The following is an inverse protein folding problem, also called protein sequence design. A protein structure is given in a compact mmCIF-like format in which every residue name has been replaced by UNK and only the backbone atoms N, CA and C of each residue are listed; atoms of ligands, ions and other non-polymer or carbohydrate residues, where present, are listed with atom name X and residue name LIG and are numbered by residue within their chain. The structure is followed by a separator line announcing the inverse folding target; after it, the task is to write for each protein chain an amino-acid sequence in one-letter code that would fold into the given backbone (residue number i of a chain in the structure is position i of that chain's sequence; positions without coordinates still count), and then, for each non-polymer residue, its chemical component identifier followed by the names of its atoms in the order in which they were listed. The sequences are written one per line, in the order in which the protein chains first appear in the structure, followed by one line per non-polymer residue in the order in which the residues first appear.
data_IF_365280005659
#
_entry.id   IF_365280005659
#
_cell.length_a   1.000
_cell.length_b   1.000
_cell.length_c   1.000
_cell.angle_alpha   90.00
_cell.angle_beta   90.00
_cell.angle_gamma   90.00
#
_symmetry.space_group_name_H-M   'P 1'
#
loop_
_entity.id
_entity.type
_entity.pdbx_description
1 polymer ?
#
# COMPACT_ATOMS: atom_id res chain seq x y z
N UNK A 1 29.19 -52.44 -20.59
CA UNK A 1 28.21 -52.17 -18.29
C UNK A 1 28.52 -50.16 -18.40
N UNK A 2 26.91 -49.78 -18.64
CA UNK A 2 27.19 -48.26 -19.21
C UNK A 2 27.25 -47.72 -17.16
N UNK A 3 27.93 -46.93 -17.11
CA UNK A 3 28.25 -46.19 -16.09
C UNK A 3 27.04 -45.04 -15.63
N UNK A 4 26.33 -45.11 -14.62
CA UNK A 4 25.24 -43.99 -14.39
C UNK A 4 25.82 -43.24 -13.17
N UNK A 5 26.27 -42.40 -13.40
CA UNK A 5 26.91 -41.16 -12.20
C UNK A 5 26.13 -40.19 -12.65
N UNK A 6 24.87 -39.74 -12.29
CA UNK A 6 24.01 -38.98 -12.04
C UNK A 6 24.05 -38.19 -10.99
N UNK A 7 24.53 -37.42 -11.23
CA UNK A 7 24.84 -36.03 -9.65
C UNK A 7 23.59 -35.18 -9.27
N UNK A 8 23.39 -35.76 -7.99
CA UNK A 8 21.89 -35.20 -7.54
C UNK A 8 22.39 -33.59 -7.14
N UNK A 9 21.53 -33.01 -8.28
CA UNK A 9 21.34 -31.63 -8.20
C UNK A 9 21.09 -31.50 -6.70
N UNK A 10 21.60 -30.16 -6.12
CA UNK A 10 21.83 -29.48 -4.72
C UNK A 10 20.36 -29.11 -4.87
N UNK A 11 18.86 -29.45 -4.04
CA UNK A 11 18.04 -29.08 -3.99
C UNK A 11 18.43 -27.85 -2.83
N UNK A 12 18.27 -27.11 -3.28
CA UNK A 12 18.59 -25.82 -2.40
C UNK A 12 16.47 -25.50 -2.14
N UNK A 13 16.53 -26.46 -0.49
CA UNK A 13 15.44 -26.02 0.27
C UNK A 13 15.39 -24.25 -0.22
N UNK A 14 14.26 -23.83 -0.37
CA UNK A 14 14.40 -22.05 0.62
C UNK A 14 14.65 -22.18 1.75
N UNK A 15 15.44 -20.77 2.37
CA UNK A 15 15.49 -20.83 3.56
C UNK A 15 14.36 -20.29 4.13
N UNK A 16 13.38 -21.14 5.23
CA UNK A 16 12.85 -21.21 5.79
C UNK A 16 12.15 -19.34 5.82
N UNK A 17 11.83 -18.82 5.03
CA UNK A 17 11.42 -17.25 6.04
C UNK A 17 11.00 -16.94 7.09
N UNK A 18 11.95 -16.91 7.77
CA UNK A 18 11.34 -16.09 9.10
C UNK A 18 10.40 -15.12 8.84
N UNK A 19 9.32 -15.25 9.78
CA UNK A 19 8.25 -14.10 9.72
C UNK A 19 8.86 -12.68 9.97
N UNK A 20 7.99 -11.66 9.90
CA UNK A 20 8.69 -10.49 10.02
C UNK A 20 6.82 -9.75 10.62
N UNK A 21 8.06 -8.59 11.88
CA UNK A 21 6.96 -8.03 12.41
C UNK A 21 7.03 -6.53 12.42
N UNK A 22 5.81 -5.84 12.60
CA UNK A 22 5.87 -4.17 11.99
C UNK A 22 6.82 -3.58 13.52
N UNK A 23 7.44 -2.35 13.07
CA UNK A 23 7.67 -1.39 13.50
C UNK A 23 7.25 0.09 13.45
N UNK A 24 6.16 0.34 13.83
CA UNK A 24 5.67 2.03 13.92
C UNK A 24 6.84 3.08 14.18
N UNK A 25 6.88 3.79 12.57
CA UNK A 25 7.16 4.85 12.80
C UNK A 25 6.69 6.20 12.38
N UNK A 26 6.78 7.34 13.27
CA UNK A 26 6.20 8.61 13.28
C UNK A 26 6.66 8.62 11.63
N UNK A 27 5.76 8.96 10.30
CA UNK A 27 5.30 9.35 8.93
C UNK A 27 7.13 10.08 8.82
N UNK A 28 7.96 9.66 7.94
CA UNK A 28 9.26 10.74 7.71
C UNK A 28 9.52 10.48 6.26
N UNK A 29 10.14 11.59 5.60
CA UNK A 29 10.63 11.50 4.14
C UNK A 29 11.83 11.11 4.06
N UNK A 30 11.75 10.25 3.85
CA UNK A 30 13.28 9.45 3.28
C UNK A 30 14.00 9.97 1.99
N UNK A 31 13.07 10.19 1.09
CA UNK A 31 13.93 11.25 -0.36
C UNK A 31 12.64 11.96 -1.00
N UNK A 32 13.53 12.92 -1.62
CA UNK A 32 12.45 13.77 -2.64
C UNK A 32 13.64 14.70 -3.64
N UNK A 33 13.38 13.98 -4.42
CA UNK A 33 14.41 14.23 -6.09
C UNK A 33 14.25 15.61 -6.46
N UNK A 34 12.97 16.33 -5.97
CA UNK A 34 12.87 17.85 -6.52
C UNK A 34 13.90 18.62 -5.94
N UNK A 35 14.62 18.44 -4.69
CA UNK A 35 15.65 19.02 -4.02
C UNK A 35 16.81 18.87 -4.29
N UNK A 36 17.61 19.71 -4.07
CA UNK A 36 19.20 20.00 -4.98
C UNK A 36 19.71 18.77 -4.68
N UNK A 37 20.80 18.29 -5.63
CA UNK A 37 21.38 16.80 -6.05
C UNK A 37 21.74 16.43 -4.70
N UNK A 38 21.53 15.23 -4.42
CA UNK A 38 22.54 14.59 -3.57
C UNK A 38 21.83 13.03 -3.11
N UNK A 39 22.45 12.53 -2.21
CA UNK A 39 21.92 10.86 -1.78
C UNK A 39 20.56 10.15 -1.96
N UNK A 40 19.54 11.72 -1.17
CA UNK A 40 18.29 11.36 -1.53
C UNK A 40 17.68 12.41 -1.40
N UNK A 41 18.09 13.80 -2.43
CA UNK A 41 17.72 14.77 -3.07
C UNK A 41 17.90 14.78 -4.95
N UNK A 42 17.94 15.53 -4.90
CA UNK A 42 18.00 15.21 -6.65
C UNK A 42 19.22 14.49 -7.03
N UNK A 43 19.41 14.06 -8.85
CA UNK A 43 18.34 14.72 -9.95
C UNK A 43 17.43 13.34 -9.85
N UNK A 44 16.44 14.14 -10.48
CA UNK A 44 14.98 13.32 -10.65
C UNK A 44 15.47 12.20 -11.18
N UNK A 45 14.81 10.99 -11.17
CA UNK A 45 14.96 9.61 -11.81
C UNK A 45 14.61 9.61 -13.33
N UNK A 46 15.40 9.00 -13.87
CA UNK A 46 16.19 9.43 -15.49
C UNK A 46 15.02 7.92 -16.01
N UNK A 47 14.32 8.06 -17.16
CA UNK A 47 13.18 7.31 -17.55
C UNK A 47 14.35 5.41 -18.18
N UNK A 48 13.92 4.42 -18.06
CA UNK A 48 14.41 3.42 -18.22
C UNK A 48 15.80 2.95 -17.64
N UNK A 49 15.82 3.83 -16.22
CA UNK A 49 16.66 3.36 -15.30
C UNK A 49 16.21 3.19 -14.19
N UNK A 50 16.87 2.44 -12.82
CA UNK A 50 16.48 2.74 -11.84
C UNK A 50 17.46 2.97 -11.26
N UNK A 51 16.86 3.69 -9.73
CA UNK A 51 17.70 4.45 -8.77
C UNK A 51 17.11 3.86 -7.33
N UNK A 52 18.46 3.74 -6.45
CA UNK A 52 18.57 3.37 -4.80
C UNK A 52 18.69 4.17 -4.22
N UNK A 53 18.03 4.13 -2.94
CA UNK A 53 18.09 4.89 -1.65
C UNK A 53 18.43 4.12 -0.89
N UNK A 54 19.35 3.95 0.31
CA UNK A 54 19.68 3.35 1.35
C UNK A 54 19.08 3.69 2.49
N UNK A 55 17.94 2.89 3.15
CA UNK A 55 16.89 3.49 4.05
C UNK A 55 17.51 3.86 5.05
N UNK A 56 18.51 2.81 5.73
CA UNK A 56 18.93 3.28 7.17
C UNK A 56 19.78 4.37 6.73
N UNK A 57 20.77 4.89 6.03
CA UNK A 57 21.08 6.13 5.65
C UNK A 57 20.35 7.50 5.72
N UNK A 58 19.04 7.56 5.53
CA UNK A 58 17.99 8.59 6.02
C UNK A 58 18.04 9.24 7.08
N UNK A 59 17.65 10.27 6.93
CA UNK A 59 17.23 11.15 8.65
C UNK A 59 16.19 10.39 9.70
N UNK A 60 15.30 9.41 8.41
CA UNK A 60 14.27 8.78 9.10
C UNK A 60 14.92 7.78 10.54
N UNK A 61 15.65 7.38 11.00
CA UNK A 61 16.19 6.64 12.04
C UNK A 61 15.99 5.11 11.53
N UNK A 62 16.17 4.69 10.34
CA UNK A 62 15.53 3.00 10.52
C UNK A 62 16.80 2.85 10.60
N UNK A 63 16.53 0.85 11.44
CA UNK A 63 18.22 0.82 11.28
C UNK A 63 18.27 -0.14 10.89
N UNK A 64 19.81 -0.86 10.40
CA UNK A 64 20.38 -1.45 9.60
C UNK A 64 19.45 -3.23 9.71
N UNK A 65 18.84 -3.23 10.68
CA UNK A 65 18.09 -4.50 10.92
C UNK A 65 16.45 -4.77 10.33
N UNK A 66 16.47 -3.50 9.74
CA UNK A 66 15.29 -3.76 8.96
C UNK A 66 15.19 -5.08 7.71
N UNK A 67 14.62 -5.58 7.94
CA UNK A 67 14.31 -6.31 6.63
C UNK A 67 13.12 -6.10 5.51
N UNK A 68 12.37 -5.42 6.22
CA UNK A 68 10.93 -4.83 4.78
C UNK A 68 11.16 -3.28 5.36
N UNK A 69 10.38 -2.42 4.22
CA UNK A 69 9.77 -1.06 4.79
C UNK A 69 8.17 -1.27 4.02
N UNK A 70 7.61 -0.23 5.40
CA UNK A 70 6.12 0.35 4.91
C UNK A 70 6.23 1.68 4.33
N UNK A 71 6.23 2.17 3.10
CA UNK A 71 6.31 2.93 2.32
C UNK A 71 5.29 3.73 1.18
N UNK A 72 5.14 4.91 1.30
CA UNK A 72 4.48 5.72 0.36
C UNK A 72 4.99 6.33 -0.66
N UNK A 73 4.95 5.87 -1.89
CA UNK A 73 5.61 6.61 -2.98
C UNK A 73 5.07 7.51 -4.38
N UNK A 74 5.45 8.61 -4.07
CA UNK A 74 4.90 9.41 -5.21
C UNK A 74 5.78 10.12 -6.13
N UNK A 75 5.22 9.53 -8.01
CA UNK A 75 5.79 10.42 -8.39
C UNK A 75 5.17 11.94 -8.81
N UNK A 76 5.94 12.24 -8.99
CA UNK A 76 5.80 13.79 -9.94
C UNK A 76 6.12 13.58 -11.69
N UNK A 77 5.65 13.12 -12.36
CA UNK A 77 6.11 13.29 -13.41
C UNK A 77 6.54 14.55 -14.26
N UNK A 78 7.32 14.09 -15.50
CA UNK A 78 7.97 14.89 -16.12
C UNK A 78 7.15 14.99 -17.70
N UNK A 79 5.30 14.44 -17.60
CA UNK A 79 5.39 14.28 -18.72
C UNK A 79 4.26 13.06 -18.51
N UNK A 80 4.35 11.78 -19.20
CA UNK A 80 3.55 10.71 -19.20
C UNK A 80 4.63 9.46 -18.26
N UNK A 81 3.94 8.71 -17.16
CA UNK A 81 4.83 7.94 -16.69
C UNK A 81 3.93 6.40 -16.72
N UNK A 82 4.77 5.70 -17.65
CA UNK A 82 3.88 4.34 -18.03
C UNK A 82 3.62 3.87 -16.56
N UNK A 83 5.20 3.39 -15.84
CA UNK A 83 5.40 2.72 -14.10
C UNK A 83 6.02 3.00 -13.54
N UNK A 84 6.08 3.05 -12.35
CA UNK A 84 7.24 3.11 -11.08
C UNK A 84 7.31 1.24 -10.95
N UNK A 85 8.21 1.06 -10.72
CA UNK A 85 8.59 -0.60 -9.91
C UNK A 85 9.45 -0.54 -8.71
N UNK A 86 9.05 -0.37 -7.54
CA UNK A 86 9.48 -0.44 -6.41
C UNK A 86 10.03 -1.91 -6.25
N UNK A 87 11.64 -2.14 -5.68
CA UNK A 87 11.89 -3.56 -5.61
C UNK A 87 13.03 -3.39 -4.83
N UNK A 88 14.01 -4.04 -4.00
CA UNK A 88 14.75 -4.74 -2.93
C UNK A 88 16.29 -4.55 -3.99
N UNK A 89 17.34 -3.21 -4.01
CA UNK A 89 18.03 -3.75 -4.68
C UNK A 89 18.82 -4.82 -4.52
N UNK A 90 19.54 -4.81 -6.01
CA UNK A 90 20.28 -6.18 -5.77
C UNK A 90 19.40 -7.71 -6.79
N UNK A 91 18.15 -7.46 -6.43
CA UNK A 91 17.57 -8.38 -7.22
C UNK A 91 16.85 -7.76 -8.85
N UNK A 92 17.01 -8.87 -9.28
CA UNK A 92 16.48 -8.47 -11.06
C UNK A 92 14.88 -7.61 -10.44
N UNK A 93 14.60 -6.66 -11.88
CA UNK A 93 13.54 -5.85 -11.57
C UNK A 93 12.06 -6.53 -12.01
N UNK A 94 11.34 -6.82 -11.18
CA UNK A 94 10.16 -7.51 -11.53
C UNK A 94 9.30 -7.20 -12.77
N UNK A 95 7.86 -7.66 -13.06
CA UNK A 95 7.68 -7.20 -13.76
C UNK A 95 5.83 -6.09 -13.19
N UNK A 96 6.27 -6.55 -12.35
CA UNK A 96 5.10 -5.65 -10.96
C UNK A 96 5.21 -3.81 -11.14
N UNK A 97 4.47 -3.73 -11.98
CA UNK A 97 4.38 -2.01 -10.87
C UNK A 97 3.62 -2.02 -10.59
N UNK A 98 4.01 -0.43 -9.28
CA UNK A 98 3.66 -0.15 -7.68
C UNK A 98 2.67 0.99 -8.43
N UNK A 99 2.74 2.08 -9.32
CA UNK A 99 1.61 2.64 -9.40
C UNK A 99 2.35 3.49 -11.21
N UNK A 100 0.77 3.31 -11.54
CA UNK A 100 0.72 4.16 -12.59
C UNK A 100 0.42 5.49 -13.11
N UNK A 101 1.24 6.44 -13.99
CA UNK A 101 0.99 7.83 -14.15
C UNK A 101 0.71 7.90 -15.51
N UNK A 102 0.22 7.12 -16.28
CA UNK A 102 -0.10 7.53 -17.92
C UNK A 102 -0.35 8.55 -18.06
N UNK A 103 -1.55 9.06 -17.29
CA UNK A 103 -1.61 11.08 -17.41
C UNK A 103 -1.06 11.92 -17.46
N UNK A 104 0.24 11.66 -16.33
CA UNK A 104 1.08 12.58 -16.27
C UNK A 104 0.77 13.44 -14.89
N UNK A 105 -0.34 13.74 -14.29
CA UNK A 105 -0.37 13.99 -12.97
C UNK A 105 0.23 13.07 -11.35
N UNK A 106 0.36 14.04 -10.65
CA UNK A 106 0.96 13.57 -9.10
C UNK A 106 0.00 12.36 -8.73
N UNK A 107 1.00 10.97 -7.91
CA UNK A 107 -0.10 10.13 -7.77
C UNK A 107 1.09 9.74 -6.93
N UNK A 108 0.25 9.01 -6.11
CA UNK A 108 0.82 8.32 -4.16
C UNK A 108 0.72 7.42 -4.66
N UNK A 109 1.41 6.33 -3.98
CA UNK A 109 0.58 4.82 -3.68
C UNK A 109 1.87 4.10 -2.70
N UNK A 110 0.87 3.76 -1.90
CA UNK A 110 1.77 2.97 -0.53
C UNK A 110 2.59 1.23 -1.39
N UNK A 111 3.53 1.07 -0.71
CA UNK A 111 3.96 0.00 -0.95
C UNK A 111 4.53 -0.93 0.10
N UNK A 112 4.87 -2.36 0.57
CA UNK A 112 5.64 -3.03 1.54
C UNK A 112 6.87 -3.79 0.78
N UNK A 113 7.88 -3.28 0.62
CA UNK A 113 9.20 -3.63 0.19
C UNK A 113 10.20 -4.44 0.64
N UNK A 114 10.74 -5.46 0.67
CA UNK A 114 12.04 -5.98 0.88
C UNK A 114 13.04 -5.25 0.87
N UNK A 115 13.90 -5.01 1.85
CA UNK A 115 15.33 -4.67 2.21
C UNK A 115 16.28 -5.19 1.15
N UNK A 116 16.62 -4.26 0.21
CA UNK A 116 17.74 -4.79 -1.01
C UNK A 116 19.08 -4.74 -0.15
N UNK A 117 20.12 -4.94 -0.93
CA UNK A 117 21.56 -5.12 -0.61
C UNK A 117 21.53 -3.77 0.67
N UNK A 118 22.39 -3.58 0.99
CA UNK A 118 22.43 -2.61 2.20
C UNK A 118 21.37 -1.91 2.64
N UNK A 119 20.09 -2.29 2.89
CA UNK A 119 19.25 -2.02 3.25
C UNK A 119 18.16 -0.93 1.83
N UNK A 120 18.73 -1.15 1.00
CA UNK A 120 18.54 -0.22 -0.39
C UNK A 120 17.22 -1.06 -1.08
N UNK A 121 16.38 -0.06 -1.54
CA UNK A 121 15.16 0.22 -2.30
C UNK A 121 15.30 0.49 -3.50
N UNK A 122 15.34 -0.25 -4.43
CA UNK A 122 15.78 0.31 -5.96
C UNK A 122 14.53 0.93 -6.97
N UNK A 123 13.89 2.05 -7.76
CA UNK A 123 12.75 2.35 -7.76
C UNK A 123 13.15 2.28 -9.73
N UNK A 124 12.38 1.88 -10.38
CA UNK A 124 12.57 2.09 -11.96
C UNK A 124 11.49 2.82 -12.40
N UNK A 125 11.93 3.43 -13.01
CA UNK A 125 10.68 4.32 -13.74
C UNK A 125 10.77 4.25 -15.26
N UNK A 126 9.78 4.31 -16.24
CA UNK A 126 9.33 4.33 -17.74
C UNK A 126 10.03 5.39 -18.26
N UNK A 127 9.61 6.43 -17.53
CA UNK A 127 9.73 8.22 -18.34
C UNK A 127 10.54 8.96 -16.82
N UNK A 128 10.67 9.75 -16.94
CA UNK A 128 11.40 10.77 -16.46
C UNK A 128 10.38 11.45 -15.17
N UNK A 129 11.11 11.20 -13.90
CA UNK A 129 9.67 11.83 -13.33
C UNK A 129 10.58 12.02 -11.81
N UNK A 130 10.24 13.04 -11.10
CA UNK A 130 10.62 12.88 -9.69
C UNK A 130 9.79 11.72 -8.69
N UNK A 131 10.74 11.62 -7.90
CA UNK A 131 9.89 10.86 -7.05
C UNK A 131 10.09 11.48 -5.67
N UNK A 132 9.09 10.90 -4.53
CA UNK A 132 9.37 11.33 -3.40
C UNK A 132 9.40 9.45 -2.01
N UNK A 133 9.57 9.58 -1.01
CA UNK A 133 9.61 8.38 -0.59
C UNK A 133 9.06 8.57 0.36
N UNK A 134 8.05 8.50 1.58
CA UNK A 134 7.95 9.05 2.63
C UNK A 134 7.95 7.23 3.49
N UNK A 135 8.44 6.97 4.30
CA UNK A 135 8.02 6.30 5.62
C UNK A 135 7.52 6.05 6.76
N UNK A 136 6.63 4.88 7.05
CA UNK A 136 5.63 4.63 8.14
C UNK A 136 5.81 3.94 9.19
N UNK A 137 6.80 3.12 8.56
CA UNK A 137 7.47 1.95 9.39
C UNK A 137 8.17 1.05 8.70
N UNK A 138 8.82 -0.47 9.54
CA UNK A 138 9.54 -1.36 9.12
C UNK A 138 9.52 -2.50 9.63
N UNK A 139 9.99 -3.68 9.46
CA UNK A 139 9.66 -4.70 9.71
C UNK A 139 10.80 -5.59 10.09
N UNK A 140 10.89 -5.94 10.82
CA UNK A 140 12.10 -7.01 11.88
C UNK A 140 11.79 -8.29 12.28
N UNK A 141 12.51 -9.25 12.18
CA UNK A 141 11.96 -10.96 12.46
C UNK A 141 11.11 -10.50 13.65
N UNK A 142 9.81 -12.04 13.43
CA UNK A 142 8.98 -11.69 14.24
C UNK A 142 9.63 -12.36 16.27
N UNK A 143 11.47 -12.50 15.92
CA UNK A 143 11.50 -12.95 17.62
C UNK A 143 11.89 -11.48 18.25
N UNK A 144 11.54 -10.58 17.54
CA UNK A 144 11.65 -9.26 18.34
C UNK A 144 10.59 -9.17 19.20
N UNK A 145 10.67 -9.35 20.77
CA UNK A 145 9.05 -8.95 21.32
C UNK A 145 8.65 -7.94 21.27
N UNK A 146 9.37 -6.81 20.95
CA UNK A 146 8.82 -5.70 20.64
C UNK A 146 8.07 -4.99 19.36
N UNK A 147 7.92 -6.10 18.34
CA UNK A 147 7.39 -5.88 17.27
C UNK A 147 5.69 -6.41 17.06
N UNK A 148 5.20 -5.52 16.43
CA UNK A 148 3.62 -5.79 16.24
C UNK A 148 3.35 -6.75 15.20
N UNK A 149 2.51 -7.53 15.43
CA UNK A 149 1.66 -8.70 14.84
C UNK A 149 0.38 -8.27 14.07
N UNK A 150 0.55 -8.63 12.66
CA UNK A 150 -0.94 -8.16 12.27
C UNK A 150 -2.23 -8.85 12.22
N UNK A 151 -3.27 -8.30 12.94
CA UNK A 151 -4.79 -8.81 12.91
C UNK A 151 -5.52 -8.08 11.83
N UNK A 152 -6.01 -9.23 10.70
CA UNK A 152 -6.68 -9.04 9.75
C UNK A 152 -7.74 -8.25 10.21
N UNK A 153 -8.91 -7.37 9.70
CA UNK A 153 -10.40 -7.55 9.84
C UNK A 153 -11.21 -7.74 8.60
N UNK A 154 -12.39 -7.59 8.50
CA UNK A 154 -13.27 -7.31 7.83
C UNK A 154 -13.16 -5.82 7.32
N UNK A 155 -13.06 -5.79 6.30
CA UNK A 155 -12.92 -4.82 5.75
C UNK A 155 -14.09 -3.83 6.19
N UNK A 156 -13.91 -2.62 6.79
CA UNK A 156 -14.53 -1.85 7.42
C UNK A 156 -14.69 -0.09 7.54
N UNK A 157 -16.02 0.46 7.35
CA UNK A 157 -15.56 2.01 7.75
C UNK A 157 -15.35 2.94 8.85
N UNK A 158 -14.48 3.42 9.01
CA UNK A 158 -13.96 4.03 10.00
C UNK A 158 -14.71 5.47 10.14
N UNK A 159 -14.83 6.03 9.09
CA UNK A 159 -14.80 7.72 8.97
C UNK A 159 -15.61 8.07 8.00
N UNK A 160 -16.59 8.62 7.90
CA UNK A 160 -17.16 9.40 6.33
C UNK A 160 -17.40 10.77 6.99
N UNK A 161 -17.19 11.75 6.59
CA UNK A 161 -17.01 13.11 6.69
C UNK A 161 -18.18 13.63 6.24
N UNK A 162 -18.94 12.50 5.34
CA UNK A 162 -20.08 13.40 4.12
C UNK A 162 -21.32 12.95 5.10
N UNK A 163 -21.44 12.51 6.19
CA UNK A 163 -22.16 12.10 7.34
C UNK A 163 -22.45 13.00 7.93
N UNK A 164 -23.71 12.93 9.26
CA UNK A 164 -23.99 13.83 10.01
C UNK A 164 -22.43 14.24 10.98
N UNK A 165 -22.72 15.66 11.52
CA UNK A 165 -21.81 16.57 12.36
C UNK A 165 -21.52 15.22 13.22
N UNK A 166 -20.13 14.87 13.43
CA UNK A 166 -19.82 13.67 15.01
C UNK A 166 -18.36 13.54 14.56
N UNK A 167 -18.30 12.93 15.44
CA UNK A 167 -16.81 12.72 16.04
C UNK A 167 -15.79 12.08 14.96
N UNK A 168 -16.62 11.03 14.07
CA UNK A 168 -16.06 10.23 13.12
C UNK A 168 -17.02 10.28 11.42
N UNK A 169 -17.77 11.54 11.51
CA UNK A 169 -18.88 12.21 10.69
C UNK A 169 -18.79 13.46 9.98
N UNK A 170 -19.01 14.21 9.47
CA UNK A 170 -19.27 15.53 9.24
C UNK A 170 -18.44 16.66 10.30
N UNK A 171 -18.26 17.81 10.43
CA UNK A 171 -18.42 17.99 9.36
C UNK A 171 -16.91 17.62 8.15
N UNK A 172 -17.20 18.30 6.74
CA UNK A 172 -15.66 17.78 6.01
C UNK A 172 -14.45 18.10 6.32
N UNK A 173 -13.55 17.91 6.06
CA UNK A 173 -11.77 18.45 6.31
C UNK A 173 -12.48 20.27 5.74
N UNK A 174 -11.87 20.67 6.69
CA UNK A 174 -11.47 22.24 6.00
C UNK A 174 -10.19 22.41 5.52
N UNK A 175 -9.98 23.29 4.75
CA UNK A 175 -8.83 23.57 3.93
C UNK A 175 -7.58 24.08 5.05
N UNK A 176 -6.27 23.97 5.01
CA UNK A 176 -5.32 23.63 5.97
C UNK A 176 -5.81 24.26 7.69
N UNK A 177 -6.42 23.11 7.44
CA UNK A 177 -6.82 22.76 9.43
C UNK A 177 -6.53 21.29 9.36
N UNK A 178 -5.87 21.26 10.59
CA UNK A 178 -5.92 19.62 11.05
C UNK A 178 -7.06 19.30 11.87
N UNK A 179 -8.03 18.22 12.04
CA UNK A 179 -8.68 17.56 12.38
C UNK A 179 -7.95 15.81 13.02
N UNK A 180 -8.66 15.81 14.11
CA UNK A 180 -8.24 14.72 14.76
C UNK A 180 -9.75 13.87 14.84
N UNK A 181 -9.23 12.31 14.61
CA UNK A 181 -10.27 11.52 14.21
C UNK A 181 -9.96 10.24 15.44
N UNK A 182 -11.04 10.37 16.37
CA UNK A 182 -10.72 9.37 17.46
C UNK A 182 -11.09 8.11 17.01
N UNK A 183 -10.05 6.68 16.26
CA UNK A 183 -10.58 5.73 15.27
C UNK A 183 -11.44 4.75 16.60
N UNK A 184 -10.64 4.48 17.74
CA UNK A 184 -11.43 3.73 18.67
C UNK A 184 -13.18 4.03 19.33
N UNK A 185 -13.17 5.34 18.40
CA UNK A 185 -15.01 5.31 18.92
C UNK A 185 -15.67 4.88 17.89
N UNK A 186 -15.17 3.85 16.89
CA UNK A 186 -15.85 3.44 15.46
C UNK A 186 -16.31 1.87 16.09
N UNK A 187 -17.56 2.18 15.07
CA UNK A 187 -17.96 0.56 15.24
C UNK A 187 -17.59 -0.41 14.47
N UNK A 188 -16.46 -0.30 14.59
CA UNK A 188 -15.43 -1.36 13.73
C UNK A 188 -14.72 -2.52 14.63
N UNK A 189 -15.33 -2.51 15.55
CA UNK A 189 -14.89 -2.93 16.90
C UNK A 189 -13.34 -2.92 16.91
N UNK A 190 -12.38 -2.56 16.67
CA UNK A 190 -10.77 -2.05 16.98
C UNK A 190 -9.93 -2.08 18.01
N UNK A 191 -9.69 -2.94 18.76
CA UNK A 191 -9.24 -2.87 20.30
C UNK A 191 -8.38 -2.14 20.25
N UNK A 192 -8.50 -1.59 21.70
CA UNK A 192 -7.64 -0.61 22.16
C UNK A 192 -6.34 -1.17 22.53
N UNK A 193 -5.93 -2.14 22.32
CA UNK A 193 -4.47 -2.63 22.38
C UNK A 193 -3.77 -2.53 20.63
N UNK A 194 -4.48 -1.78 19.56
CA UNK A 194 -4.23 -1.87 18.27
C UNK A 194 -3.17 -0.57 18.20
N UNK A 195 -1.92 -0.89 18.18
CA UNK A 195 -1.02 -0.07 18.13
C UNK A 195 -0.35 0.98 16.88
N UNK A 196 -1.19 0.06 15.48
CA UNK A 196 -0.93 0.72 14.80
C UNK A 196 -2.14 0.76 13.63
N UNK A 197 -2.72 1.30 12.32
CA UNK A 197 -3.85 0.96 11.85
C UNK A 197 -3.26 0.48 10.11
N UNK A 198 -3.71 -0.17 9.18
CA UNK A 198 -3.80 -0.49 8.05
C UNK A 198 -5.47 -0.44 7.62
N UNK A 199 -5.24 1.26 7.00
CA UNK A 199 -5.95 1.94 6.66
C UNK A 199 -5.84 2.25 4.73
N UNK A 200 -7.10 2.33 4.49
CA UNK A 200 -7.49 3.14 3.11
C UNK A 200 -8.01 4.28 3.67
N UNK A 201 -7.50 5.77 2.56
CA UNK A 201 -7.86 6.85 2.42
C UNK A 201 -8.65 7.26 1.20
N UNK A 202 -10.10 7.97 1.35
CA UNK A 202 -10.82 8.18 0.26
C UNK A 202 -11.19 9.75 0.12
N UNK A 203 -10.52 10.85 -0.63
CA UNK A 203 -10.45 12.02 -0.74
C UNK A 203 -11.54 12.58 -1.66
N UNK A 204 -12.45 13.24 -1.08
CA UNK A 204 -13.50 13.79 -2.13
C UNK A 204 -13.08 15.69 -2.23
N UNK A 205 -12.27 15.63 -2.57
CA UNK A 205 -11.88 17.22 -3.02
C UNK A 205 -12.96 18.21 -3.73
N UNK A 206 -13.04 19.11 -2.75
CA UNK A 206 -13.91 20.66 -3.20
C UNK A 206 -13.45 21.15 -4.54
N UNK A 207 -11.99 21.29 -4.56
CA UNK A 207 -10.91 21.59 -5.68
C UNK A 207 -9.76 20.79 -5.74
N UNK A 208 -8.72 21.13 -6.68
CA UNK A 208 -7.20 20.83 -6.33
C UNK A 208 -7.23 20.43 -4.73
N UNK A 209 -6.56 19.27 -4.71
CA UNK A 209 -5.96 18.78 -3.25
C UNK A 209 -4.51 18.83 -3.58
N UNK A 210 -3.71 19.74 -3.31
CA UNK A 210 -2.08 19.48 -3.24
C UNK A 210 -1.95 18.08 -2.51
N UNK A 211 -1.44 17.88 -1.68
CA UNK A 211 -2.04 16.93 -0.60
C UNK A 211 -3.02 16.63 1.02
N UNK A 212 -2.91 15.77 1.17
CA UNK A 212 -3.19 14.96 2.40
C UNK A 212 -2.37 14.30 3.01
N UNK A 213 -2.23 14.50 4.33
CA UNK A 213 -1.78 14.03 5.82
C UNK A 213 -2.03 13.33 6.70
N UNK A 214 -1.60 12.36 7.03
CA UNK A 214 -2.12 11.87 8.26
C UNK A 214 -1.03 10.96 9.44
N UNK A 215 -1.38 11.16 10.23
CA UNK A 215 -0.09 11.16 11.30
C UNK A 215 -0.83 10.58 13.01
N UNK A 216 0.01 9.63 13.73
CA UNK A 216 -0.69 9.13 15.13
C UNK A 216 -1.44 11.20 15.77
N UNK A 217 -2.44 10.87 16.06
CA UNK A 217 -2.96 12.20 17.42
C UNK A 217 -1.87 12.65 18.53
N UNK A 218 -1.85 13.64 18.37
CA UNK A 218 -0.16 14.13 19.92
C UNK A 218 0.82 14.27 19.28
N UNK A 219 0.77 13.99 18.10
CA UNK A 219 2.34 14.10 17.84
C UNK A 219 2.53 15.27 16.79
N UNK A 220 3.66 16.24 16.42
CA UNK A 220 3.87 17.36 15.48
C UNK A 220 3.79 16.37 13.89
N UNK A 221 2.74 17.76 12.99
CA UNK A 221 2.54 17.19 11.76
C UNK A 221 3.66 17.10 11.18
N UNK A 222 4.02 15.58 10.63
CA UNK A 222 5.35 15.59 9.30
C UNK A 222 5.30 16.30 8.40
N UNK A 223 6.32 16.66 7.39
CA UNK A 223 6.70 16.64 5.90
C UNK A 223 6.33 15.60 4.98
N UNK A 224 5.27 14.94 5.34
CA UNK A 224 5.25 14.29 4.34
C UNK A 224 4.14 14.06 3.74
N UNK A 225 3.52 13.25 2.42
CA UNK A 225 2.03 13.42 1.98
C UNK A 225 1.59 12.01 1.85
N UNK A 226 0.06 12.23 2.17
CA UNK A 226 -0.31 10.26 2.13
C UNK A 226 -0.79 10.03 1.27
N UNK A 227 -1.61 11.36 0.19
CA UNK A 227 -2.71 11.26 -1.57
C UNK A 227 -2.42 12.41 -1.87
N UNK A 228 -2.18 12.18 -3.14
CA UNK A 228 -2.64 13.95 -3.74
C UNK A 228 -3.65 13.55 -4.90
N UNK A 229 -4.35 14.76 -5.11
CA UNK A 229 -5.21 14.58 -6.17
C UNK A 229 -5.03 16.03 -6.63
N UNK A 230 -4.05 16.41 -7.49
CA UNK A 230 -4.03 17.77 -7.94
C UNK A 230 -5.28 18.16 -9.39
N UNK A 231 -6.05 16.75 -9.65
CA UNK A 231 -6.86 17.43 -10.76
C UNK A 231 -8.64 17.21 -9.69
N UNK A 232 -8.73 17.53 -8.84
CA UNK A 232 -9.83 17.68 -7.94
C UNK A 232 -10.53 15.99 -7.67
N UNK A 233 -9.57 14.86 -8.76
CA UNK A 233 -10.74 13.99 -8.61
C UNK A 233 -10.44 12.71 -7.34
N UNK A 234 -12.16 12.23 -6.97
CA UNK A 234 -11.75 11.24 -6.02
C UNK A 234 -10.49 10.13 -5.94
N UNK A 235 -9.57 10.50 -5.41
CA UNK A 235 -8.41 9.61 -5.15
C UNK A 235 -8.38 8.83 -3.71
N UNK A 236 -8.30 7.40 -3.55
CA UNK A 236 -7.97 6.57 -2.51
C UNK A 236 -6.24 6.32 -2.39
N UNK A 237 -5.94 5.74 -1.27
CA UNK A 237 -4.26 5.22 -1.25
C UNK A 237 -4.36 5.07 0.21
N UNK A 238 -3.68 3.59 0.51
CA UNK A 238 -3.31 3.02 1.58
C UNK A 238 -2.31 3.49 2.35
N UNK A 239 -1.90 3.14 3.50
CA UNK A 239 -1.48 3.49 4.55
C UNK A 239 -1.09 3.21 6.18
N UNK A 240 -0.54 2.44 6.16
CA UNK A 240 -0.69 1.89 7.69
C UNK A 240 -0.09 3.29 8.42
N UNK A 241 -1.32 3.68 9.96
CA UNK A 241 -0.63 5.05 10.47
C UNK A 241 -0.60 4.49 12.22
N UNK A 242 0.56 4.80 13.01
CA UNK A 242 0.27 4.35 14.14
C UNK A 242 -0.80 5.49 14.77
N UNK A 243 -1.29 4.59 16.22
CA UNK A 243 -2.48 4.68 16.69
C UNK A 243 -1.58 6.09 17.50
N UNK A 244 -2.47 7.00 17.95
CA UNK A 244 -2.57 8.54 18.46
C UNK A 244 -3.37 8.87 20.00
N UNK A 245 -3.10 9.51 20.06
CA UNK A 245 -3.99 10.02 22.02
C UNK A 245 -5.04 11.06 21.76
N UNK A 246 -6.00 11.45 22.21
CA UNK A 246 -6.54 10.08 23.09
C UNK A 246 -7.09 9.19 21.89
N UNK A 247 -7.71 8.04 22.80
CA UNK A 247 -8.34 7.46 21.71
C UNK A 247 -8.19 6.35 21.20
N UNK A 248 -6.75 6.55 20.56
CA UNK A 248 -6.10 6.11 19.30
C UNK A 248 -6.21 6.78 18.21
N UNK A 249 -6.43 7.82 18.05
CA UNK A 249 -6.88 9.19 17.64
C UNK A 249 -5.50 9.21 16.38
N UNK A 250 -6.12 9.30 15.09
CA UNK A 250 -5.41 9.92 13.79
C UNK A 250 -5.50 11.44 13.59
N UNK A 251 -4.82 12.09 13.23
CA UNK A 251 -4.46 13.81 12.85
C UNK A 251 -4.46 13.64 11.44
N UNK A 252 -5.56 14.55 10.79
CA UNK A 252 -5.23 14.56 9.28
C UNK A 252 -5.20 16.18 9.11
N UNK A 253 -4.63 16.64 7.62
CA UNK A 253 -4.32 17.82 7.37
C UNK A 253 -5.24 17.71 6.17
N UNK A 254 -5.51 18.71 5.53
CA UNK A 254 -5.68 18.95 3.91
C UNK A 254 -5.52 20.46 3.63
N UNK A 255 -4.65 20.50 2.16
CA UNK A 255 -4.20 21.84 1.50
C UNK A 255 -5.39 22.40 1.00
N UNK A 256 -7.15 21.39 0.85
CA UNK A 256 -8.20 22.05 0.36
C UNK A 256 -9.34 21.48 1.14
N UNK A 257 -10.68 21.93 0.83
CA UNK A 257 -11.48 21.38 1.56
C UNK A 257 -12.14 20.32 0.75
N UNK A 258 -12.09 19.06 1.46
CA UNK A 258 -12.43 17.81 1.11
C UNK A 258 -13.33 16.99 2.19
N UNK A 259 -13.99 16.34 1.76
CA UNK A 259 -14.81 15.08 2.40
C UNK A 259 -13.51 13.93 2.15
N UNK A 260 -13.62 13.14 3.26
CA UNK A 260 -12.98 11.95 3.67
C UNK A 260 -13.18 10.90 4.02
N UNK A 261 -13.02 9.76 3.57
CA UNK A 261 -13.72 8.57 3.61
C UNK A 261 -12.42 7.67 4.06
N UNK A 262 -12.47 7.12 5.42
CA UNK A 262 -11.37 6.28 6.33
C UNK A 262 -12.05 4.71 5.96
N UNK A 263 -11.61 4.15 5.65
CA UNK A 263 -12.05 2.09 5.57
C UNK A 263 -10.51 1.80 6.31
N UNK A 264 -11.15 0.75 7.50
CA UNK A 264 -9.96 -0.16 8.14
C UNK A 264 -10.04 -1.69 7.61
N UNK A 265 -9.00 -2.38 7.44
CA UNK A 265 -8.70 -3.66 6.56
C UNK A 265 -8.12 -4.46 8.05
N UNK A 266 -7.28 -4.10 9.13
CA UNK A 266 -6.53 -4.37 9.87
C UNK A 266 -5.80 -3.85 10.70
N UNK A 267 -5.20 -4.43 11.90
CA UNK A 267 -4.77 -3.48 12.97
C UNK A 267 -3.20 -4.20 13.37
N UNK A 268 -2.22 -3.45 13.87
CA UNK A 268 -0.82 -4.12 14.02
C UNK A 268 -1.11 -4.07 16.05
N UNK A 269 -0.67 -4.80 16.68
CA UNK A 269 -0.76 -5.30 18.55
C UNK A 269 0.07 -5.64 18.79
N UNK A 270 0.58 -5.79 19.74
CA UNK A 270 1.59 -7.03 20.86
C UNK A 270 1.27 -8.15 20.04
N UNK A 271 1.99 -9.21 20.05
CA UNK A 271 1.51 -10.18 19.45
C UNK A 271 0.81 -11.11 20.68
N UNK A 272 -0.61 -11.87 19.95
CA UNK A 272 -1.23 -12.76 20.94
C UNK A 272 -1.55 -13.65 19.92
N UNK A 273 -2.39 -14.67 20.20
CA UNK A 273 -3.33 -15.93 19.75
C UNK A 273 -3.88 -14.76 18.09
N UNK A 274 -3.66 -15.32 16.74
CA UNK A 274 -4.36 -14.85 15.84
C UNK A 274 -3.65 -13.79 15.24
N UNK A 275 -2.40 -13.39 15.95
CA UNK A 275 -1.46 -12.56 15.31
C UNK A 275 -0.42 -12.84 14.18
N UNK A 276 -0.39 -12.49 12.96
CA UNK A 276 0.30 -12.84 11.89
C UNK A 276 1.53 -11.72 11.83
N UNK A 277 2.40 -12.66 10.79
CA UNK A 277 4.23 -12.46 10.48
C UNK A 277 3.98 -12.35 9.23
N UNK A 278 4.60 -10.89 8.80
CA UNK A 278 4.32 -10.71 6.89
C UNK A 278 5.85 -11.55 6.53
N UNK A 279 5.23 -12.57 5.78
CA UNK A 279 6.19 -13.54 4.39
C UNK A 279 6.59 -12.30 3.23
N UNK A 280 7.65 -11.85 2.82
CA UNK A 280 7.86 -11.25 1.90
C UNK A 280 7.62 -12.23 0.15
N UNK A 281 7.27 -11.92 -0.53
CA UNK A 281 7.26 -12.62 -2.06
C UNK A 281 8.27 -11.81 -3.28
N UNK A 282 8.73 -12.45 -4.37
CA UNK A 282 9.47 -11.64 -4.98
C UNK A 282 7.95 -10.86 -5.68
N UNK A 283 8.13 -10.06 -5.89
CA UNK A 283 6.29 -9.48 -6.66
C UNK A 283 6.58 -9.96 -8.25
N UNK A 284 4.71 -10.92 -7.95
CA UNK A 284 4.58 -11.81 -8.87
C UNK A 284 3.20 -11.18 -9.12
N UNK A 285 2.79 -11.28 -10.67
CA UNK A 285 1.74 -11.27 -11.22
C UNK A 285 0.56 -12.25 -10.92
N UNK A 286 -0.60 -12.02 -10.60
CA UNK A 286 -1.44 -12.94 -9.87
C UNK A 286 -2.75 -12.95 -11.14
N UNK A 287 -2.65 -11.88 -11.44
CA UNK A 287 -3.94 -12.12 -12.46
C UNK A 287 -3.65 -10.82 -13.41
N UNK A 288 -3.97 -10.96 -14.55
CA UNK A 288 -4.20 -9.80 -15.41
C UNK A 288 -4.97 -10.09 -16.90
N UNK A 289 -6.47 -9.19 -16.02
CA UNK A 289 -7.72 -10.04 -17.12
C UNK A 289 -7.64 -9.25 -18.51
N UNK A 290 -6.34 -8.72 -18.87
CA UNK A 290 -6.20 -7.86 -19.99
C UNK A 290 -5.87 -9.19 -20.95
N UNK A 291 -5.20 -10.18 -20.48
CA UNK A 291 -4.65 -11.51 -21.43
C UNK A 291 -5.63 -12.70 -21.49
N UNK A 292 -5.91 -13.19 -22.37
CA UNK A 292 -5.26 -12.92 -23.59
C UNK A 292 -5.72 -11.83 -24.63
N UNK A 293 -5.08 -11.10 -25.16
CA UNK A 293 -4.95 -9.59 -25.66
C UNK A 293 -6.48 -9.82 -26.59
N UNK A 294 -7.61 -8.59 -26.08
CA UNK A 294 -8.67 -8.96 -26.96
C UNK A 294 -10.14 -9.54 -25.50
N UNK A 295 -9.46 -9.69 -24.56
CA UNK A 295 -10.51 -9.85 -23.35
C UNK A 295 -11.27 -9.27 -23.18
N UNK A 296 -13.05 -9.43 -22.87
CA UNK A 296 -13.53 -8.35 -22.29
C UNK A 296 -13.13 -7.81 -20.85
N UNK A 297 -13.39 -6.43 -20.87
CA UNK A 297 -13.63 -6.06 -19.24
C UNK A 297 -14.93 -6.49 -18.44
N UNK A 298 -13.97 -6.93 -17.07
CA UNK A 298 -15.48 -7.14 -16.29
C UNK A 298 -16.13 -5.89 -15.68
N UNK A 299 -17.28 -6.38 -15.26
CA UNK A 299 -18.45 -5.53 -14.58
C UNK A 299 -19.26 -6.49 -13.54
N UNK A 300 -19.22 -5.55 -12.60
CA UNK A 300 -19.62 -6.42 -10.82
C UNK A 300 -18.55 -7.30 -10.70
N UNK A 301 -18.99 -8.34 -9.62
CA UNK A 301 -17.99 -9.43 -9.09
C UNK A 301 -17.27 -10.52 -10.06
N UNK A 302 -15.93 -10.34 -9.43
CA UNK A 302 -15.01 -11.73 -10.32
C UNK A 302 -14.38 -12.30 -8.84
N UNK A 303 -13.81 -13.68 -9.07
CA UNK A 303 -13.00 -13.84 -7.82
C UNK A 303 -11.18 -14.02 -8.36
N UNK A 304 -10.24 -13.75 -7.47
CA UNK A 304 -9.06 -13.21 -7.86
C UNK A 304 -8.07 -14.84 -7.06
N UNK A 305 -8.13 -15.43 -7.73
CA UNK A 305 -7.69 -17.15 -7.30
C UNK A 305 -6.10 -17.10 -7.06
N UNK A 306 -5.63 -16.27 -5.35
CA UNK A 306 -4.20 -15.89 -5.43
C UNK A 306 -3.08 -17.15 -5.25
N UNK A 307 -3.71 -18.03 -4.44
CA UNK A 307 -2.95 -19.47 -4.07
C UNK A 307 -2.89 -20.27 -5.25
N UNK A 308 -3.75 -20.35 -6.16
CA UNK A 308 -3.39 -21.02 -7.53
C UNK A 308 -3.08 -20.08 -8.48
N UNK A 309 -2.40 -18.67 -8.01
CA UNK A 309 -1.34 -18.11 -9.22
C UNK A 309 0.05 -18.95 -9.29
N UNK A 310 0.39 -18.47 -10.13
CA UNK A 310 2.22 -18.57 -10.27
C UNK A 310 2.76 -18.12 -9.24
N UNK A 311 2.20 -17.38 -8.01
CA UNK A 311 3.25 -16.75 -7.30
C UNK A 311 3.27 -17.41 -5.64
N UNK A 312 3.25 -18.74 -5.94
CA UNK A 312 3.51 -19.52 -4.86
C UNK A 312 2.87 -19.01 -3.16
N UNK A 313 2.19 -18.17 -3.36
CA UNK A 313 1.79 -18.17 -2.00
C UNK A 313 0.36 -19.41 -1.15
N UNK A 314 1.39 -19.46 0.17
CA UNK A 314 1.02 -20.84 0.51
C UNK A 314 -0.69 -20.85 0.85
N UNK A 315 -1.52 -21.65 1.33
CA UNK A 315 -2.47 -21.76 2.20
C UNK A 315 -2.40 -21.40 3.50
N UNK A 316 -1.19 -21.20 3.96
CA UNK A 316 -1.25 -20.79 5.43
C UNK A 316 -1.79 -19.46 5.18
N UNK A 317 -0.99 -18.56 4.38
CA UNK A 317 -1.58 -17.37 4.30
C UNK A 317 -3.26 -16.99 4.51
N UNK A 318 -3.44 -16.10 5.50
CA UNK A 318 -4.56 -15.21 6.10
C UNK A 318 -5.00 -14.36 6.14
N UNK A 319 -3.99 -13.14 5.32
CA UNK A 319 -3.77 -12.20 4.15
C UNK A 319 -2.95 -11.65 3.07
N UNK A 320 -3.12 -11.42 1.92
CA UNK A 320 -2.87 -10.65 0.72
C UNK A 320 -1.84 -9.59 1.23
N UNK A 321 -0.62 -9.15 0.89
CA UNK A 321 -0.40 -7.78 0.30
C UNK A 321 -0.04 -7.63 -1.09
N UNK A 322 -0.98 -6.87 -1.67
CA UNK A 322 -1.26 -7.19 -3.08
C UNK A 322 -1.36 -5.18 -3.72
N UNK A 323 -1.11 -4.93 -4.80
CA UNK A 323 -1.61 -3.94 -5.32
C UNK A 323 -2.42 -4.08 -6.43
N UNK A 324 -3.10 -3.25 -6.50
CA UNK A 324 -4.61 -4.00 -7.63
C UNK A 324 -4.51 -2.59 -8.63
N UNK A 325 -4.52 -2.78 -10.04
CA UNK A 325 -4.14 -1.67 -10.87
C UNK A 325 -5.81 -2.10 -11.89
N UNK A 326 -6.19 -0.85 -12.08
CA UNK A 326 -7.65 -0.85 -13.00
C UNK A 326 -7.27 -0.58 -14.21
N UNK A 327 -7.83 -1.02 -15.38
CA UNK A 327 -7.15 -0.27 -16.79
C UNK A 327 -9.27 0.47 -17.23
N UNK A 328 -9.96 1.44 -16.58
CA UNK A 328 -10.91 1.70 -16.92
C UNK A 328 -11.58 1.50 -18.50
N UNK A 329 -12.54 0.95 -19.07
CA UNK A 329 -12.92 1.20 -20.28
C UNK A 329 -13.65 2.75 -20.82
N UNK A 330 -13.74 3.50 -19.24
CA UNK A 330 -14.43 4.65 -19.20
C UNK A 330 -14.89 4.97 -17.98
N UNK A 331 -15.57 5.88 -17.32
CA UNK A 331 -15.53 6.18 -15.29
C UNK A 331 -16.01 4.77 -15.10
N UNK A 332 -14.65 4.30 -13.76
CA UNK A 332 -15.51 3.33 -13.26
C UNK A 332 -15.92 3.59 -12.09
N UNK A 333 -15.99 4.62 -11.32
CA UNK A 333 -16.38 4.91 -9.59
C UNK A 333 -15.14 4.03 -8.77
N UNK A 334 -15.51 2.91 -8.91
CA UNK A 334 -14.45 2.54 -7.58
C UNK A 334 -14.46 1.05 -7.91
N UNK A 335 -13.32 0.40 -7.75
CA UNK A 335 -12.66 -0.84 -7.14
C UNK A 335 -13.19 -1.06 -5.78
N UNK A 336 -13.30 -2.85 -5.57
CA UNK A 336 -13.30 -3.00 -3.97
C UNK A 336 -13.08 -4.13 -3.93
N UNK A 337 -11.58 -4.92 -3.16
CA UNK A 337 -11.39 -5.85 -2.96
C UNK A 337 -11.30 -6.19 -1.46
N UNK A 338 -12.27 -7.63 -1.37
CA UNK A 338 -12.40 -8.44 0.15
C UNK A 338 -12.22 -9.92 0.07
N UNK A 339 -12.50 -10.69 1.66
CA UNK A 339 -11.77 -12.12 1.66
C UNK A 339 -13.47 -12.38 0.80
N UNK A 340 -12.66 -13.58 -0.02
CA UNK A 340 -13.73 -14.59 -0.83
C UNK A 340 -14.77 -14.86 0.46
N UNK A 341 -15.69 -15.47 0.16
CA UNK A 341 -16.71 -15.78 0.75
C UNK A 341 -17.47 -15.16 1.74
N UNK A 342 -17.38 -13.54 1.67
CA UNK A 342 -17.34 -12.76 3.36
C UNK A 342 -18.88 -11.77 2.23
N UNK A 343 -19.69 -11.11 2.61
CA UNK A 343 -20.66 -10.51 1.80
C UNK A 343 -19.61 -9.12 1.71
N UNK A 344 -19.95 -8.51 0.00
CA UNK A 344 -19.28 -7.04 -0.18
C UNK A 344 -19.54 -6.20 0.47
N UNK A 345 -18.40 -5.30 1.32
CA UNK A 345 -18.41 -4.51 2.06
C UNK A 345 -18.52 -2.81 0.89
N UNK A 346 -19.01 -2.04 1.92
CA UNK A 346 -18.87 -0.47 1.06
C UNK A 346 -18.14 0.27 1.02
N UNK A 347 -16.79 -0.58 1.45
CA UNK A 347 -15.51 0.07 0.98
C UNK A 347 -15.06 0.19 -0.61
N UNK A 348 -14.26 1.17 -0.80
CA UNK A 348 -13.50 1.13 -2.04
C UNK A 348 -11.98 1.18 -1.72
N UNK A 349 -11.43 0.22 -2.63
CA UNK A 349 -10.20 -0.03 -2.73
C UNK A 349 -9.63 1.15 -3.09
N UNK A 350 -9.63 1.59 -4.90
CA UNK A 350 -9.50 2.87 -5.24
C UNK A 350 -10.62 3.29 -6.17
N UNK A 351 -10.20 4.31 -6.48
CA UNK A 351 -11.34 5.35 -7.88
C UNK A 351 -10.81 5.60 -8.68
N UNK A 352 -11.44 5.46 -10.03
CA UNK A 352 -11.04 6.16 -11.06
C UNK A 352 -11.98 6.59 -11.89
N UNK A 353 -13.13 7.64 -11.20
CA UNK A 353 -14.46 8.38 -11.38
C UNK A 353 -13.74 9.24 -12.83
N UNK A 354 -12.59 9.04 -13.04
CA UNK A 354 -12.19 9.96 -14.24
C UNK A 354 -11.88 9.01 -15.73
N UNK A 355 -12.13 7.89 -15.14
CA UNK A 355 -11.58 6.38 -15.98
C UNK A 355 -10.25 6.36 -16.16
N UNK A 356 -8.88 6.79 -15.26
CA UNK A 356 -7.77 6.74 -15.52
C UNK A 356 -7.26 5.32 -14.71
N UNK A 357 -5.84 5.11 -15.44
CA UNK A 357 -4.99 4.21 -15.22
C UNK A 357 -4.67 4.10 -13.62
N UNK A 358 -5.38 3.44 -12.26
CA UNK A 358 -4.85 3.81 -10.84
C UNK A 358 -4.99 2.29 -10.44
N UNK A 359 -3.70 2.83 -9.21
CA UNK A 359 -3.04 1.52 -8.87
C UNK A 359 -3.80 1.72 -7.14
N UNK A 360 -3.67 1.11 -6.35
CA UNK A 360 -3.65 1.09 -4.76
C UNK A 360 -3.21 -0.14 -4.24
N UNK A 361 -2.10 -0.24 -3.21
CA UNK A 361 -2.04 -1.37 -2.25
C UNK A 361 -2.97 -1.64 -1.61
N UNK A 362 -3.21 -2.88 -1.35
CA UNK A 362 -4.94 -3.49 -0.51
C UNK A 362 -3.86 -4.69 0.40
N UNK A 363 -4.17 -4.98 1.63
CA UNK A 363 -3.93 -5.92 2.73
C UNK A 363 -5.23 -6.36 2.43
N UNK A 364 -5.52 -7.75 2.12
CA UNK A 364 -6.85 -8.12 1.87
C UNK A 364 -6.93 -9.23 2.62
N UNK A 365 -7.54 -9.88 3.52
CA UNK A 365 -7.89 -10.91 4.59
C UNK A 365 -8.34 -12.60 3.34
N UNK A 366 -8.32 -13.33 3.08
CA UNK A 366 -8.54 -14.69 3.33
C UNK A 366 -8.41 -15.86 3.96
N UNK A 367 -9.36 -16.90 3.87
CA UNK A 367 -9.81 -17.79 4.49
C UNK A 367 -9.81 -19.55 3.37
N UNK A 368 -9.65 -18.97 2.16
CA UNK A 368 -9.58 -19.99 1.39
C UNK A 368 -8.10 -19.57 0.43
N UNK A 369 -7.87 -18.89 0.29
CA UNK A 369 -6.83 -18.31 -0.73
C UNK A 369 -6.92 -17.39 -1.78
N UNK A 370 -8.39 -17.34 -1.68
CA UNK A 370 -9.25 -16.67 -2.87
C UNK A 370 -9.47 -14.70 -1.77
N UNK A 371 -9.40 -13.55 -3.13
CA UNK A 371 -9.93 -12.73 -2.93
C UNK A 371 -11.17 -12.23 -3.85
N UNK A 372 -12.13 -11.66 -3.25
CA UNK A 372 -13.64 -11.37 -4.37
C UNK A 372 -13.03 -9.68 -4.96
N UNK A 373 -13.38 -9.42 -5.98
CA UNK A 373 -13.13 -8.30 -6.54
C UNK A 373 -14.25 -7.64 -6.93
N UNK A 374 -14.77 -6.01 -7.05
CA UNK A 374 -15.98 -5.84 -7.61
C UNK A 374 -15.61 -4.49 -8.53
N UNK A 375 -15.90 -4.38 -9.67
CA UNK A 375 -15.74 -3.24 -10.52
C UNK A 375 -17.10 -2.10 -10.63
N UNK A 376 -17.36 -1.21 -10.64
CA UNK A 376 -18.78 -0.59 -10.70
C UNK A 376 -19.33 -0.38 -11.98
N UNK A 377 -18.21 -0.04 -12.60
CA UNK A 377 -18.44 0.19 -14.16
C UNK A 377 -17.44 -1.01 -15.24
N UNK A 378 -17.49 -1.37 -16.31
CA UNK A 378 -16.43 -2.28 -17.13
C UNK A 378 -14.89 -1.24 -16.72
N UNK A 379 -14.07 -2.29 -16.40
CA UNK A 379 -12.76 -1.99 -16.26
C UNK A 379 -11.87 -3.53 -16.50
N UNK A 380 -10.57 -3.21 -16.60
CA UNK A 380 -9.85 -4.67 -16.89
C UNK A 380 -9.10 -4.39 -15.21
N UNK A 381 -8.86 -5.49 -14.90
CA UNK A 381 -7.99 -5.55 -13.73
C UNK A 381 -6.57 -6.48 -13.90
N UNK A 382 -5.41 -5.71 -12.75
CA UNK A 382 -4.11 -6.31 -12.47
C UNK A 382 -3.72 -6.13 -11.25
N UNK A 383 -3.19 -7.83 -10.68
CA UNK A 383 -3.73 -7.77 -9.22
C UNK A 383 -1.72 -8.61 -9.25
N UNK A 384 -0.97 -7.56 -8.55
CA UNK A 384 0.65 -8.38 -8.31
C UNK A 384 0.17 -8.12 -6.79
N UNK A 385 1.17 -9.20 -6.27
CA UNK A 385 1.39 -9.82 -4.95
C UNK A 385 3.14 -9.30 -4.52
N UNK A 386 3.17 -8.99 -3.38
CA UNK A 386 4.24 -8.74 -2.98
C UNK A 386 4.87 -8.89 -1.20
N UNK A 387 3.55 -9.51 -1.00
CA UNK A 387 4.06 -10.63 0.34
C UNK A 387 2.69 -11.40 0.97
N UNK A 388 2.40 -12.13 2.25
CA UNK A 388 1.34 -12.53 2.61
C UNK A 388 2.02 -12.15 4.39
N UNK A 389 0.51 -12.53 4.74
CA UNK A 389 0.52 -12.71 6.27
C UNK A 389 0.01 -14.03 6.63
N UNK A 390 0.52 -14.44 7.64
CA UNK A 390 0.54 -16.33 7.90
C UNK A 390 0.89 -16.01 9.33
N UNK A 391 0.80 -17.53 10.45
CA UNK A 391 0.76 -17.32 11.57
C UNK A 391 2.45 -17.75 11.98
#
# INVERSE_FOLDING_TARGET
MFNWAASIGSFKFPACSLGLRFKPVTPCRVADTRNANGPFGGPFLTGGSARGFAIPSSACGIPTTAQAYSVNMTVVPHGTLGFLTVFPCGQTQPLASTLNSIDGRVKAAAAIVPAGTNGSICNFVTNDTDLVIDINGYFVPATDATALAFFPLTPCRLVDTRLANGPLGGPSLVANTKRDLPLLSSPCNVPSAALSYSLNFTSVPRSPLGFLTVWPAGVPQPLVSTLNAPTAAVTANAAIVPAGTPNGAISVFATSDSDLVIDINGYFAPAAPGGLSLFNVSPCRVIDTRNPPGSPPFNGAMDVPVNTSGCDAPLSAQSFVINATVVPSGALGFLTLWPQGAPQPLVSTLNAIDGQVTSNMAIVPTTNGLVSAFGANPTQLVVDIFGYFAP
#
